data_IF_816597859075
#
_entry.id   IF_816597859075
#
_cell.length_a   1.000
_cell.length_b   1.000
_cell.length_c   1.000
_cell.angle_alpha   90.00
_cell.angle_beta   90.00
_cell.angle_gamma   90.00
#
_symmetry.space_group_name_H-M   'P 1'
#
loop_
_entity.id
_entity.type
_entity.pdbx_description
1 polymer ?
#
# COMPACT_ATOMS: atom_id res chain seq x y z
N UNK A 1 2.95 -3.16 -23.08
CA UNK A 1 1.87 -3.38 -22.82
C UNK A 1 0.88 -3.00 -21.71
N UNK A 2 -0.32 -2.82 -21.81
CA UNK A 2 -0.74 -2.12 -20.53
C UNK A 2 -1.77 -3.36 -19.76
N UNK A 3 -1.68 -3.13 -18.80
CA UNK A 3 -2.65 -3.78 -17.68
C UNK A 3 -3.63 -2.86 -17.52
N UNK A 4 -5.02 -3.44 -17.15
CA UNK A 4 -6.02 -3.47 -16.66
C UNK A 4 -6.27 -3.80 -15.05
N UNK A 5 -6.22 -2.41 -14.16
CA UNK A 5 -6.57 -2.24 -12.91
C UNK A 5 -7.65 -2.05 -12.37
N UNK A 6 -8.37 -3.35 -11.72
CA UNK A 6 -9.92 -2.40 -10.85
C UNK A 6 -9.86 -2.11 -9.27
N UNK A 7 -10.07 -0.14 -9.29
CA UNK A 7 -10.33 0.13 -7.99
C UNK A 7 -11.03 0.51 -7.63
N UNK A 8 -11.33 0.51 -6.45
CA UNK A 8 -12.43 0.83 -5.23
C UNK A 8 -12.51 2.15 -5.54
N UNK A 9 -13.88 2.97 -5.28
CA UNK A 9 -13.98 4.06 -5.31
C UNK A 9 -13.37 4.40 -3.82
N UNK A 10 -13.46 4.14 -3.19
CA UNK A 10 -12.37 4.27 -1.44
C UNK A 10 -11.43 4.56 -1.96
N UNK A 11 -10.26 4.01 -2.65
CA UNK A 11 -9.05 3.81 -2.49
C UNK A 11 -8.51 4.78 -4.09
N UNK A 12 -9.60 4.71 -4.67
CA UNK A 12 -9.18 5.80 -6.06
C UNK A 12 -8.09 7.02 -5.99
N UNK A 13 -8.90 7.66 -4.90
CA UNK A 13 -8.56 9.06 -4.68
C UNK A 13 -6.90 8.65 -4.12
N UNK A 14 -6.35 7.59 -4.16
CA UNK A 14 -5.02 7.75 -3.63
C UNK A 14 -4.44 7.04 -4.73
N UNK A 15 -4.80 7.02 -5.81
CA UNK A 15 -4.05 6.60 -7.05
C UNK A 15 -3.96 7.74 -7.76
N UNK A 16 -2.67 7.72 -8.44
CA UNK A 16 -2.44 9.21 -9.69
C UNK A 16 -1.80 8.69 -10.73
N UNK A 17 -1.86 9.71 -11.93
CA UNK A 17 -1.37 9.39 -12.75
C UNK A 17 0.09 9.58 -12.45
N UNK A 18 1.07 8.72 -13.25
CA UNK A 18 2.70 8.84 -13.19
C UNK A 18 3.27 7.99 -11.84
N UNK A 19 2.20 7.58 -11.13
CA UNK A 19 2.61 6.72 -9.80
C UNK A 19 3.15 5.58 -9.95
N UNK A 20 4.55 5.10 -9.31
CA UNK A 20 4.45 3.93 -9.55
C UNK A 20 3.84 3.01 -8.71
N UNK A 21 3.88 1.62 -9.49
CA UNK A 21 2.98 0.42 -9.25
C UNK A 21 4.04 -0.58 -9.67
N UNK A 22 3.60 -2.08 -9.06
CA UNK A 22 4.13 -3.42 -9.51
C UNK A 22 2.89 -4.30 -9.13
N UNK A 23 3.23 -5.47 -9.92
CA UNK A 23 2.06 -6.38 -9.83
C UNK A 23 2.82 -7.84 -9.83
N UNK A 24 1.88 -9.08 -9.11
CA UNK A 24 2.71 -10.14 -9.80
C UNK A 24 1.22 -11.00 -10.64
N UNK A 25 1.99 -12.07 -11.24
CA UNK A 25 0.87 -12.37 -12.02
C UNK A 25 0.18 -14.32 -10.73
N UNK A 26 -0.92 -14.55 -11.04
CA UNK A 26 -1.46 -15.64 -10.55
C UNK A 26 -0.82 -17.29 -10.96
N UNK A 27 -0.37 -16.79 -12.28
CA UNK A 27 0.68 -18.19 -12.88
C UNK A 27 1.74 -18.70 -12.20
N UNK A 28 2.39 -18.11 -11.32
CA UNK A 28 2.95 -18.64 -10.73
C UNK A 28 4.39 -17.80 -10.79
N UNK A 29 4.95 -17.46 -9.94
CA UNK A 29 6.02 -17.02 -9.38
C UNK A 29 6.65 -15.92 -8.54
N UNK A 30 7.57 -15.95 -8.28
CA UNK A 30 8.21 -14.77 -7.48
C UNK A 30 8.01 -13.13 -7.97
N UNK A 31 7.99 -13.73 -9.36
CA UNK A 31 8.59 -12.20 -10.18
C UNK A 31 7.34 -11.26 -9.93
N UNK A 32 8.22 -9.97 -9.63
CA UNK A 32 7.64 -8.71 -9.59
C UNK A 32 7.18 -8.13 -11.17
N UNK A 33 6.55 -7.58 -11.52
CA UNK A 33 6.87 -6.56 -12.43
C UNK A 33 6.67 -5.28 -12.63
N UNK A 34 7.42 -4.34 -12.55
CA UNK A 34 7.61 -2.64 -12.33
C UNK A 34 6.41 -2.03 -13.58
N UNK A 35 5.61 -0.87 -12.98
CA UNK A 35 4.46 -0.71 -13.59
C UNK A 35 4.43 0.77 -13.75
N UNK A 36 3.76 1.40 -14.50
CA UNK A 36 3.46 3.38 -14.26
C UNK A 36 2.05 3.33 -14.18
N UNK A 37 1.48 4.07 -13.49
CA UNK A 37 -0.32 4.18 -13.71
C UNK A 37 0.01 5.27 -14.88
N UNK A 38 -0.59 4.80 -16.10
CA UNK A 38 -0.67 5.69 -17.38
C UNK A 38 -2.06 7.00 -17.34
N UNK A 39 -3.37 6.00 -16.82
CA UNK A 39 -4.48 6.90 -16.86
C UNK A 39 -5.61 6.49 -15.93
N UNK A 40 -6.14 6.85 -15.57
CA UNK A 40 -7.25 6.70 -14.72
C UNK A 40 -8.65 7.10 -15.44
N UNK A 41 -9.25 5.78 -15.38
CA UNK A 41 -10.63 6.15 -16.48
C UNK A 41 -11.59 6.78 -15.67
N UNK A 42 -12.86 7.64 -15.69
CA UNK A 42 -13.25 8.29 -15.52
C UNK A 42 -14.86 7.68 -15.08
N UNK A 43 -14.89 6.87 -15.73
CA UNK A 43 -15.94 5.77 -16.31
C UNK A 43 -15.99 4.47 -15.22
N UNK A 44 -16.47 3.72 -14.57
CA UNK A 44 -16.53 2.51 -14.33
C UNK A 44 -16.68 1.89 -15.38
N UNK A 45 -15.77 0.35 -15.74
CA UNK A 45 -16.09 -0.18 -17.02
C UNK A 45 -18.42 -0.93 -16.66
N UNK A 46 -18.98 -0.55 -17.97
CA UNK A 46 -20.47 -1.02 -17.66
C UNK A 46 -20.24 -2.52 -17.18
N UNK A 47 -20.86 -2.74 -16.30
CA UNK A 47 -21.26 -4.69 -16.12
C UNK A 47 -21.46 -4.93 -17.58
N UNK A 48 -21.02 -5.55 -18.58
CA UNK A 48 -21.50 -6.59 -19.69
C UNK A 48 -22.87 -7.19 -19.03
N UNK A 49 -23.53 -6.28 -18.73
CA UNK A 49 -24.93 -6.85 -19.45
C UNK A 49 -24.67 -8.09 -20.70
N UNK A 50 -24.69 -9.32 -19.89
CA UNK A 50 -24.88 -10.17 -20.77
C UNK A 50 -26.51 -10.23 -20.55
N UNK A 51 -26.50 -9.84 -22.41
CA UNK A 51 -27.56 -9.97 -23.20
C UNK A 51 -27.76 -11.44 -23.25
N UNK A 52 -28.37 -11.91 -22.49
CA UNK A 52 -29.07 -13.33 -22.92
C UNK A 52 -30.50 -13.06 -23.36
N UNK A 53 -29.94 -12.76 -24.39
CA UNK A 53 -31.16 -13.02 -25.46
C UNK A 53 -32.35 -14.30 -24.98
N UNK A 54 -33.59 -13.72 -24.12
CA UNK A 54 -34.51 -15.02 -23.74
C UNK A 54 -35.52 -13.94 -23.43
N UNK A 55 -36.21 -14.19 -24.57
CA UNK A 55 -37.57 -13.88 -24.58
C UNK A 55 -39.24 -14.25 -23.47
N UNK A 56 -38.86 -13.17 -22.72
CA UNK A 56 -40.65 -13.33 -22.40
C UNK A 56 -40.70 -13.86 -20.34
N UNK A 57 -41.00 -12.96 -19.41
CA UNK A 57 -42.12 -12.35 -18.68
C UNK A 57 -41.27 -11.05 -17.52
N UNK A 58 -42.63 -10.70 -16.94
CA UNK A 58 -42.25 -9.87 -16.30
C UNK A 58 -42.74 -10.58 -14.58
N UNK A 59 -42.30 -9.85 -13.48
CA UNK A 59 -42.32 -9.88 -12.48
C UNK A 59 -41.70 -11.01 -11.31
N UNK A 60 -40.18 -10.72 -11.27
CA UNK A 60 -40.40 -10.72 -9.54
C UNK A 60 -39.16 -9.43 -8.72
N UNK A 61 -39.64 -8.11 -8.43
CA UNK A 61 -38.82 -7.38 -8.04
C UNK A 61 -38.32 -7.96 -6.51
N UNK A 62 -37.07 -8.32 -6.85
CA UNK A 62 -36.07 -8.75 -5.43
C UNK A 62 -35.40 -7.46 -5.40
N UNK A 63 -35.81 -6.83 -4.69
CA UNK A 63 -34.41 -5.99 -3.83
C UNK A 63 -33.74 -6.68 -2.75
N UNK A 64 -32.44 -7.37 -3.65
CA UNK A 64 -31.30 -7.13 -2.53
C UNK A 64 -30.63 -5.89 -2.83
N UNK A 65 -30.94 -5.25 -1.81
CA UNK A 65 -29.89 -3.87 -1.49
C UNK A 65 -28.35 -4.91 -1.42
N UNK A 66 -27.90 -5.37 -2.22
CA UNK A 66 -26.27 -5.52 -2.67
C UNK A 66 -25.86 -4.44 -2.92
N UNK A 67 -25.11 -3.81 -1.91
CA UNK A 67 -24.46 -2.50 -1.68
C UNK A 67 -23.48 -2.67 -3.19
N UNK A 68 -23.87 -1.97 -4.36
CA UNK A 68 -22.67 -2.15 -5.66
C UNK A 68 -21.57 -1.10 -4.89
N UNK A 69 -20.96 -2.13 -5.25
CA UNK A 69 -19.00 -1.33 -5.16
C UNK A 69 -18.87 -0.93 -6.44
N UNK A 70 -18.04 0.48 -6.38
CA UNK A 70 -18.16 1.06 -7.53
C UNK A 70 -16.36 0.84 -8.01
N UNK A 71 -16.03 0.52 -8.76
CA UNK A 71 -15.01 -0.06 -9.66
C UNK A 71 -14.29 1.01 -10.51
N UNK A 72 -13.29 1.44 -10.26
CA UNK A 72 -12.62 2.58 -11.76
C UNK A 72 -11.16 1.83 -12.73
N UNK A 73 -11.44 1.84 -13.65
CA UNK A 73 -10.25 1.18 -14.54
C UNK A 73 -8.72 1.90 -14.28
N UNK A 74 -7.99 1.31 -13.62
CA UNK A 74 -6.83 2.31 -13.67
C UNK A 74 -6.04 1.45 -15.03
N UNK A 75 -5.45 2.03 -15.80
CA UNK A 75 -4.53 2.02 -16.76
C UNK A 75 -2.75 2.00 -16.60
N UNK A 76 -2.76 0.82 -16.46
CA UNK A 76 -0.68 0.25 -16.46
C UNK A 76 0.41 0.58 -17.31
N UNK A 77 1.38 0.98 -17.66
CA UNK A 77 2.05 1.13 -18.66
C UNK A 77 2.98 -0.18 -17.97
N UNK A 78 3.42 -1.24 -18.80
CA UNK A 78 4.48 -2.21 -18.31
C UNK A 78 5.62 -2.69 -19.52
N UNK A 79 6.64 -2.68 -19.26
CA UNK A 79 7.58 -3.25 -20.06
C UNK A 79 7.56 -5.46 -20.70
N UNK A 80 7.05 -5.50 -21.74
CA UNK A 80 7.14 -7.11 -21.71
C UNK A 80 7.97 -7.35 -23.07
N UNK A 81 9.49 -7.08 -23.24
CA UNK A 81 10.38 -7.30 -24.35
C UNK A 81 10.06 -8.77 -23.93
N UNK A 82 10.23 -9.32 -23.33
CA UNK A 82 10.64 -10.83 -22.67
C UNK A 82 8.94 -12.33 -23.41
N UNK A 83 8.13 -11.13 -23.67
CA UNK A 83 6.85 -11.67 -24.28
C UNK A 83 6.17 -12.54 -23.03
N UNK A 84 6.63 -12.61 -21.91
CA UNK A 84 6.29 -13.23 -20.35
C UNK A 84 4.84 -13.23 -20.01
N UNK A 85 4.39 -12.26 -20.36
CA UNK A 85 2.64 -11.44 -20.25
C UNK A 85 2.18 -11.81 -21.19
N UNK A 86 0.96 -12.51 -21.19
CA UNK A 86 0.10 -12.56 -22.25
C UNK A 86 -1.61 -11.92 -21.97
N UNK A 87 -2.12 -11.65 -23.34
CA UNK A 87 -3.75 -11.34 -22.95
C UNK A 87 -4.29 -12.51 -21.80
N UNK A 88 -4.82 -11.55 -21.16
CA UNK A 88 -6.25 -12.24 -20.52
C UNK A 88 -5.37 -12.92 -18.76
N UNK A 89 -4.20 -12.46 -19.05
CA UNK A 89 -3.54 -12.94 -17.38
C UNK A 89 -4.36 -12.17 -16.31
N UNK A 90 -4.93 -12.67 -15.50
CA UNK A 90 -5.02 -12.26 -13.61
C UNK A 90 -3.74 -11.64 -13.16
N UNK A 91 -3.58 -10.74 -12.37
CA UNK A 91 -2.63 -10.07 -12.04
C UNK A 91 -2.84 -9.49 -10.62
N UNK A 92 -2.57 -9.41 -9.36
CA UNK A 92 -2.58 -8.59 -8.32
C UNK A 92 -1.43 -7.60 -8.07
N UNK A 93 -2.27 -6.38 -8.57
CA UNK A 93 -1.66 -4.66 -8.60
C UNK A 93 -1.75 -4.58 -7.17
N UNK A 94 -0.40 -3.55 -6.62
CA UNK A 94 0.19 -2.74 -5.25
C UNK A 94 0.62 -1.62 -6.17
N UNK A 95 -0.33 -0.51 -5.78
CA UNK A 95 0.07 0.91 -5.91
C UNK A 95 1.07 1.25 -4.84
N UNK A 96 1.92 2.04 -4.89
CA UNK A 96 3.27 2.32 -4.03
C UNK A 96 3.13 3.90 -3.93
N UNK A 97 1.75 4.62 -2.91
CA UNK A 97 1.74 5.47 -2.71
C UNK A 97 2.52 6.71 -2.37
N UNK A 98 3.43 6.20 -1.47
CA UNK A 98 4.86 7.16 -0.59
C UNK A 98 5.82 6.05 -0.96
N UNK A 99 7.52 6.35 -1.85
CA UNK A 99 8.57 6.29 -1.70
C UNK A 99 9.82 6.83 -0.74
N UNK A 100 10.77 6.04 0.00
CA UNK A 100 11.78 7.11 0.34
C UNK A 100 12.79 6.49 0.09
N UNK A 101 14.02 6.82 -0.30
CA UNK A 101 14.94 5.87 -0.50
C UNK A 101 16.36 6.73 -0.13
N UNK A 102 17.00 5.80 0.60
CA UNK A 102 18.98 5.63 1.41
C UNK A 102 18.09 6.80 2.53
N UNK A 103 17.44 6.54 3.13
CA UNK A 103 16.25 6.99 4.43
C UNK A 103 16.90 6.29 6.06
N UNK A 104 17.11 7.05 6.81
CA UNK A 104 17.22 6.42 8.60
C UNK A 104 15.48 5.55 8.62
N UNK A 105 15.63 4.11 9.05
CA UNK A 105 14.29 3.92 9.45
C UNK A 105 14.65 2.97 10.86
N UNK A 106 13.66 3.05 12.09
CA UNK A 106 13.53 2.53 12.95
C UNK A 106 12.31 1.43 12.58
N UNK A 107 12.20 -0.19 13.37
CA UNK A 107 10.97 -0.44 13.88
C UNK A 107 10.05 0.06 14.53
N UNK A 108 8.67 0.01 14.31
CA UNK A 108 7.71 0.54 14.47
C UNK A 108 7.57 0.32 16.53
N UNK A 109 7.97 -0.73 16.51
CA UNK A 109 8.13 -1.48 18.45
C UNK A 109 8.73 -1.43 18.51
N UNK A 110 9.68 -0.23 18.40
CA UNK A 110 10.90 0.16 19.28
C UNK A 110 10.83 2.15 19.46
N UNK A 111 9.25 2.63 18.98
CA UNK A 111 9.11 3.75 18.93
C UNK A 111 7.65 3.47 19.63
N UNK A 112 7.50 4.56 20.73
CA UNK A 112 6.20 5.00 21.75
C UNK A 112 5.22 6.20 21.05
N UNK A 113 4.14 6.17 20.91
CA UNK A 113 3.48 7.22 20.42
C UNK A 113 3.61 8.53 21.36
N UNK A 114 3.76 9.66 20.70
CA UNK A 114 3.66 10.78 21.16
C UNK A 114 2.42 11.47 21.48
N UNK A 115 2.66 13.05 21.69
CA UNK A 115 1.69 13.64 21.90
C UNK A 115 0.98 14.38 20.81
N UNK A 116 2.17 14.12 19.43
CA UNK A 116 1.43 14.26 17.90
C UNK A 116 1.98 13.34 16.78
N UNK A 117 1.16 13.22 16.19
CA UNK A 117 1.27 12.08 15.20
C UNK A 117 2.61 11.98 14.59
N UNK A 118 3.58 12.86 14.57
CA UNK A 118 4.48 13.33 13.74
C UNK A 118 6.07 12.84 14.84
N UNK A 119 5.67 12.78 15.92
CA UNK A 119 6.55 13.40 17.11
C UNK A 119 6.23 12.16 17.90
N UNK A 120 7.27 11.06 17.82
CA UNK A 120 7.20 9.80 18.85
C UNK A 120 8.52 9.83 19.44
N UNK A 121 8.54 9.16 20.63
CA UNK A 121 9.89 8.62 21.84
C UNK A 121 10.48 7.61 21.11
N UNK A 122 11.95 7.35 21.42
CA UNK A 122 12.69 6.13 21.15
C UNK A 122 13.28 6.26 22.58
N UNK A 123 13.33 4.62 22.80
CA UNK A 123 14.45 4.51 23.90
C UNK A 123 15.94 3.96 23.50
N UNK A 124 16.84 4.85 23.77
CA UNK A 124 18.06 4.59 22.97
C UNK A 124 19.01 3.92 24.05
N UNK A 125 19.64 3.44 24.07
CA UNK A 125 20.97 2.53 24.60
C UNK A 125 22.13 3.63 24.57
N UNK A 126 22.24 3.97 25.33
CA UNK A 126 23.73 4.60 25.05
C UNK A 126 25.17 3.94 25.12
N UNK A 127 26.22 4.40 25.38
CA UNK A 127 27.51 3.60 25.26
C UNK A 127 27.60 3.24 26.65
N UNK A 128 27.12 3.79 27.40
CA UNK A 128 27.54 3.92 28.73
C UNK A 128 26.30 2.55 29.27
N UNK A 129 25.41 2.23 28.75
CA UNK A 129 24.59 1.50 28.95
C UNK A 129 23.39 1.97 29.75
N UNK A 130 23.32 3.29 29.72
CA UNK A 130 22.18 4.35 30.49
C UNK A 130 21.00 4.48 28.96
N UNK A 131 19.58 4.13 29.28
CA UNK A 131 18.63 4.28 28.42
C UNK A 131 18.07 5.95 28.50
N UNK A 132 18.26 6.18 27.43
CA UNK A 132 17.74 7.89 26.99
C UNK A 132 16.24 8.09 26.22
N UNK A 133 15.56 8.67 26.66
CA UNK A 133 14.32 8.96 25.85
C UNK A 133 14.56 9.81 25.06
N UNK A 134 14.95 9.84 23.38
CA UNK A 134 14.91 11.00 22.77
C UNK A 134 13.44 11.18 21.80
N UNK A 135 13.02 12.41 21.91
CA UNK A 135 12.38 12.84 20.57
C UNK A 135 12.45 12.16 19.33
N UNK A 136 11.58 11.59 18.70
CA UNK A 136 12.22 11.05 16.88
C UNK A 136 10.76 12.18 16.34
N UNK A 137 11.08 12.61 15.47
CA UNK A 137 10.79 12.85 14.61
C UNK A 137 10.71 12.12 13.00
N UNK A 138 9.26 11.38 12.86
CA UNK A 138 8.87 10.28 11.96
C UNK A 138 8.42 10.77 10.69
N UNK A 139 8.13 10.12 9.47
CA UNK A 139 7.94 10.35 8.01
C UNK A 139 6.88 9.60 8.25
N UNK A 140 7.54 8.74 6.64
CA UNK A 140 6.70 8.02 5.53
C UNK A 140 6.92 6.14 6.66
N UNK A 141 6.02 5.77 7.09
CA UNK A 141 5.66 4.18 7.95
C UNK A 141 5.08 3.28 7.09
N UNK A 142 5.57 2.17 7.01
CA UNK A 142 5.02 1.14 6.47
C UNK A 142 4.11 0.02 8.10
N UNK A 143 4.00 -1.50 7.82
CA UNK A 143 3.64 -1.93 9.06
C UNK A 143 4.62 -2.55 10.29
N UNK A 144 5.76 -2.49 9.55
CA UNK A 144 7.14 -2.92 10.23
C UNK A 144 8.07 -2.08 10.74
N UNK A 145 8.43 -0.79 9.88
CA UNK A 145 9.23 0.55 10.03
C UNK A 145 8.83 1.49 9.68
N UNK A 146 9.10 2.76 10.13
CA UNK A 146 9.08 3.98 10.52
C UNK A 146 10.42 4.89 9.77
N UNK A 147 10.16 5.91 8.89
CA UNK A 147 11.25 6.23 8.39
C UNK A 147 11.38 7.48 9.55
N UNK A 148 12.68 7.77 10.06
CA UNK A 148 13.63 8.50 10.60
C UNK A 148 13.84 9.94 10.25
N UNK A 149 13.45 11.09 10.09
CA UNK A 149 13.51 12.10 9.92
C UNK A 149 14.46 13.20 10.91
N UNK A 150 14.47 13.27 11.93
CA UNK A 150 15.17 13.28 12.98
C UNK A 150 15.36 13.05 14.31
N UNK A 151 16.22 12.87 15.21
CA UNK A 151 16.26 12.66 16.42
C UNK A 151 17.22 10.92 16.89
N UNK A 152 17.62 10.66 15.21
CA UNK A 152 18.45 9.08 15.81
C UNK A 152 19.37 9.35 14.57
N UNK A 153 20.67 8.39 15.49
CA UNK A 153 21.45 8.09 14.20
C UNK A 153 22.04 6.99 13.69
N UNK A 154 22.19 6.82 12.35
CA UNK A 154 22.72 4.94 12.24
C UNK A 154 23.98 4.45 13.32
N UNK A 155 23.36 3.38 13.64
CA UNK A 155 24.21 2.51 14.44
C UNK A 155 23.55 2.92 16.19
N UNK A 156 22.26 3.68 16.56
CA UNK A 156 22.12 3.74 17.98
C UNK A 156 21.12 2.69 17.93
N UNK A 157 21.55 1.86 18.83
CA UNK A 157 20.82 0.78 19.91
C UNK A 157 19.47 1.35 20.57
N UNK A 158 18.07 0.59 19.72
CA UNK A 158 17.23 0.80 20.26
C UNK A 158 16.64 -0.28 21.05
N UNK A 159 15.80 0.79 22.25
CA UNK A 159 14.94 -0.95 23.14
C UNK A 159 13.62 -1.01 22.46
N UNK A 160 13.26 -2.44 22.55
CA UNK A 160 12.01 -2.93 21.99
C UNK A 160 11.16 -3.43 23.29
N UNK A 161 9.74 -2.97 23.42
CA UNK A 161 9.01 -3.05 24.39
C UNK A 161 9.37 -1.95 25.36
N UNK A 162 8.19 -2.09 26.67
CA UNK A 162 8.10 -1.40 27.73
C UNK A 162 9.48 -1.63 28.71
N UNK A 163 10.03 -0.54 29.28
CA UNK A 163 10.90 -0.75 30.01
C UNK A 163 9.95 -0.90 31.49
N UNK A 164 9.51 -2.15 32.15
CA UNK A 164 9.46 -2.35 33.22
C UNK A 164 9.85 -1.63 34.43
N UNK A 165 9.57 -0.41 34.49
CA UNK A 165 10.69 0.35 35.90
C UNK A 165 10.22 0.09 37.10
N UNK A 166 10.47 -1.34 37.11
CA UNK A 166 10.50 -2.28 38.86
C UNK A 166 11.78 -2.26 39.13
N UNK A 167 12.25 -2.02 39.42
CA UNK A 167 14.02 -1.73 40.33
C UNK A 167 13.71 -1.01 41.53
N UNK A 168 13.21 -1.52 42.90
CA UNK A 168 13.38 -0.70 44.02
C UNK A 168 14.42 -0.49 44.42
#
# INVERSE_FOLDING_TARGET
>A
MTVWAEVSEADIGHVKPGMHAWFTTLSGGTRRWTSTVRQILPVPPKPLDQTSQGSGSPASTSKSGSARVVLYTVLLDVDNADNALMAEMTTQVFFVANQAQNVLTAPIAALQTGAQPDLQTAQVVAKNGSIEQRNVRTGISDRLRVQILDGLQEGDHLLIGPVDGSGG
#
